data_IF_679509980388
#
_entry.id   IF_679509980388
#
_cell.length_a   1.000
_cell.length_b   1.000
_cell.length_c   1.000
_cell.angle_alpha   90.00
_cell.angle_beta   90.00
_cell.angle_gamma   90.00
#
_symmetry.space_group_name_H-M   'P 1'
#
loop_
_entity.id
_entity.type
_entity.pdbx_description
1 polymer ?
#
# COMPACT_ATOMS: atom_id res chain seq x y z
N UNK A 1 -4.25 5.12 16.42
CA UNK A 1 -4.79 4.41 15.13
C UNK A 1 -4.84 5.16 13.91
N UNK A 2 -4.60 6.48 13.85
CA UNK A 2 -3.82 7.25 13.27
C UNK A 2 -3.08 7.12 11.48
N UNK A 3 -1.72 7.41 11.73
CA UNK A 3 -0.64 7.45 11.07
C UNK A 3 -0.38 5.64 10.50
N UNK A 4 -0.83 4.67 11.72
CA UNK A 4 -0.29 3.32 11.37
C UNK A 4 -1.23 2.47 10.53
N UNK A 5 -3.09 3.15 10.93
CA UNK A 5 -3.83 2.42 9.37
C UNK A 5 -3.36 3.07 7.82
N UNK A 6 -2.98 4.14 7.67
CA UNK A 6 -2.77 4.89 6.99
C UNK A 6 -1.77 4.15 5.37
N UNK A 7 -0.43 3.58 7.14
CA UNK A 7 0.82 3.17 6.71
C UNK A 7 0.43 1.37 6.70
N UNK A 8 -0.43 0.90 7.18
CA UNK A 8 -1.23 -0.29 6.97
C UNK A 8 -1.75 -0.58 5.93
N UNK A 9 -2.42 0.48 5.67
CA UNK A 9 -3.59 0.27 4.14
C UNK A 9 -2.65 0.32 2.85
N UNK A 10 -1.35 0.75 3.24
CA UNK A 10 -0.30 0.87 2.10
C UNK A 10 0.44 -0.19 1.67
N UNK A 11 0.18 -1.24 2.70
CA UNK A 11 0.90 -2.78 2.41
C UNK A 11 -0.11 -3.77 1.91
N UNK A 12 -1.04 -3.55 1.76
CA UNK A 12 -2.48 -4.16 1.40
C UNK A 12 -1.91 -3.37 0.19
N UNK A 13 -1.54 -3.71 -0.70
CA UNK A 13 -1.85 -3.01 -2.47
C UNK A 13 -2.29 -4.06 -2.88
N UNK A 14 -2.88 -3.77 -4.35
CA UNK A 14 -3.64 -4.64 -5.74
C UNK A 14 -2.00 -5.23 -6.09
N UNK A 15 -0.96 -4.95 -5.77
CA UNK A 15 0.15 -6.14 -5.90
C UNK A 15 -0.04 -7.23 -5.03
N UNK A 16 0.38 -6.95 -3.77
CA UNK A 16 -0.08 -8.02 -2.88
C UNK A 16 -0.35 -8.73 -3.07
N UNK A 17 -1.80 -8.64 -3.03
CA UNK A 17 -2.72 -9.42 -3.70
C UNK A 17 -2.95 -10.38 -4.57
N UNK A 18 -2.21 -9.92 -5.76
CA UNK A 18 -1.99 -10.29 -6.72
C UNK A 18 -0.82 -11.39 -6.50
N UNK A 19 0.34 -10.85 -6.26
CA UNK A 19 1.78 -11.89 -6.18
C UNK A 19 0.51 -13.38 -4.47
N UNK A 20 -0.45 -12.54 -3.83
CA UNK A 20 -0.71 -13.71 -2.58
C UNK A 20 -1.69 -14.41 -3.32
N UNK A 21 -2.10 -14.64 -4.41
CA UNK A 21 -3.23 -15.18 -4.98
C UNK A 21 -2.46 -16.15 -5.91
N UNK A 22 -1.28 -15.54 -6.86
CA UNK A 22 -0.54 -16.41 -7.25
C UNK A 22 0.19 -17.43 -6.63
N UNK A 23 0.57 -16.90 -5.46
CA UNK A 23 1.69 -18.05 -4.55
C UNK A 23 0.44 -19.33 -3.99
N UNK A 24 -0.75 -18.66 -3.44
CA UNK A 24 -1.83 -19.24 -3.24
C UNK A 24 -2.21 -20.58 -4.30
N UNK A 25 -2.05 -20.20 -5.73
CA UNK A 25 -2.44 -21.12 -6.74
C UNK A 25 -1.20 -22.21 -6.72
N UNK A 26 -0.01 -21.34 -7.00
CA UNK A 26 1.34 -22.43 -6.86
C UNK A 26 1.39 -23.48 -6.03
N UNK A 27 1.78 -22.92 -4.91
CA UNK A 27 2.08 -23.33 -3.64
C UNK A 27 1.10 -24.07 -2.53
N UNK A 28 -0.49 -23.60 -2.64
CA UNK A 28 -1.13 -23.93 -2.18
C UNK A 28 -0.92 -23.11 -0.67
N UNK A 29 -1.40 -23.30 0.75
CA UNK A 29 -1.07 -23.11 1.83
C UNK A 29 0.88 -23.27 2.37
N UNK A 30 1.62 -23.94 1.95
CA UNK A 30 2.76 -24.04 2.39
C UNK A 30 3.42 -22.54 2.58
N UNK A 31 3.32 -21.53 1.91
CA UNK A 31 3.75 -20.57 1.83
C UNK A 31 2.90 -19.18 2.79
N UNK A 32 2.09 -19.67 3.84
CA UNK A 32 1.06 -18.90 4.45
C UNK A 32 2.02 -18.22 5.45
N UNK A 33 3.57 -18.45 6.15
CA UNK A 33 4.25 -18.29 6.86
C UNK A 33 4.82 -17.19 6.72
N UNK A 34 5.11 -17.04 5.13
CA UNK A 34 5.93 -16.02 4.72
C UNK A 34 5.33 -14.44 4.89
N UNK A 35 3.93 -14.41 5.08
CA UNK A 35 3.34 -13.15 5.30
C UNK A 35 3.39 -12.94 6.44
N UNK A 36 4.02 -14.23 7.61
CA UNK A 36 3.69 -13.37 8.90
C UNK A 36 5.27 -12.72 9.20
N UNK A 37 5.92 -13.56 8.30
CA UNK A 37 7.63 -13.15 8.35
C UNK A 37 7.87 -11.50 7.95
N UNK A 38 7.41 -11.46 6.68
CA UNK A 38 7.08 -10.05 5.92
C UNK A 38 6.39 -8.99 6.68
N UNK A 39 5.18 -9.23 7.12
CA UNK A 39 4.23 -8.32 8.22
C UNK A 39 5.44 -8.24 9.51
N UNK A 40 5.99 -9.05 10.02
CA UNK A 40 6.78 -8.78 11.33
C UNK A 40 7.77 -7.46 10.91
N UNK A 41 8.73 -8.23 9.55
CA UNK A 41 10.09 -7.12 9.33
C UNK A 41 9.15 -5.59 9.18
N UNK A 42 7.59 -5.52 8.37
CA UNK A 42 7.83 -4.51 7.60
C UNK A 42 7.26 -3.52 8.72
N UNK A 43 6.40 -4.39 9.97
CA UNK A 43 6.52 -3.52 11.19
C UNK A 43 7.57 -3.16 12.04
N UNK A 44 8.11 -4.02 12.05
CA UNK A 44 9.41 -3.40 12.41
C UNK A 44 10.62 -2.21 11.93
N UNK A 45 10.46 -2.04 10.97
CA UNK A 45 11.04 -1.07 10.17
C UNK A 45 9.97 -0.03 10.19
N UNK A 46 8.65 0.34 10.07
CA UNK A 46 7.66 0.79 10.24
C UNK A 46 7.99 1.79 11.85
N UNK A 47 8.04 0.85 12.58
CA UNK A 47 7.98 1.17 14.22
C UNK A 47 9.17 1.92 14.35
N UNK A 48 10.80 1.17 13.60
CA UNK A 48 12.11 2.20 14.02
C UNK A 48 11.52 3.46 13.46
N UNK A 49 11.24 3.47 12.22
CA UNK A 49 11.04 4.74 11.11
C UNK A 49 10.39 6.20 12.24
N UNK A 50 9.40 5.37 12.85
CA UNK A 50 8.42 5.88 13.94
C UNK A 50 9.13 6.44 14.62
N UNK A 51 9.51 6.04 15.63
CA UNK A 51 10.65 6.31 16.86
C UNK A 51 11.82 7.07 16.32
N UNK A 52 11.86 6.82 15.21
CA UNK A 52 13.34 7.82 14.98
C UNK A 52 12.71 9.35 14.81
N UNK A 53 11.66 9.17 14.10
CA UNK A 53 10.98 10.54 13.83
C UNK A 53 10.76 11.19 15.54
N UNK A 54 10.11 10.75 16.26
CA UNK A 54 9.66 11.33 17.57
C UNK A 54 10.77 12.05 17.75
N UNK A 55 12.44 11.04 18.32
CA UNK A 55 12.89 11.67 19.04
C UNK A 55 13.74 12.64 17.91
N UNK A 56 13.92 12.97 16.90
CA UNK A 56 14.65 13.21 16.29
C UNK A 56 13.83 14.57 15.40
N UNK A 57 12.63 14.44 15.21
CA UNK A 57 11.93 15.36 14.76
C UNK A 57 11.93 15.57 13.13
N UNK A 58 12.80 14.39 12.28
CA UNK A 58 13.41 14.43 11.46
C UNK A 58 13.28 12.92 10.81
N UNK A 59 13.21 12.69 9.26
CA UNK A 59 12.46 11.48 8.91
C UNK A 59 14.13 10.86 8.81
N UNK A 60 13.94 9.11 9.04
CA UNK A 60 15.10 8.58 8.57
C UNK A 60 15.81 9.06 7.43
N UNK A 61 15.04 9.86 6.19
CA UNK A 61 15.89 9.63 4.98
C UNK A 61 16.36 10.77 5.07
N UNK A 62 16.90 11.69 6.34
CA UNK A 62 17.54 12.91 6.27
C UNK A 62 19.20 12.50 6.93
N UNK A 63 19.22 11.12 7.31
CA UNK A 63 20.74 10.38 7.87
C UNK A 63 21.30 10.37 6.55
N UNK A 64 20.91 9.83 5.60
CA UNK A 64 21.31 10.09 4.13
C UNK A 64 22.15 11.07 3.76
N UNK A 65 20.79 12.26 3.84
CA UNK A 65 21.56 13.49 3.02
C UNK A 65 22.57 14.16 4.08
N UNK A 66 22.66 13.91 5.47
CA UNK A 66 23.74 14.18 6.28
C UNK A 66 25.19 13.69 6.12
N UNK A 67 25.13 12.58 5.35
CA UNK A 67 26.24 11.46 5.34
C UNK A 67 26.78 12.15 3.77
N UNK A 68 26.61 12.39 2.82
CA UNK A 68 27.10 12.15 1.65
C UNK A 68 25.89 13.14 0.50
N UNK A 69 26.11 14.51 -0.04
CA UNK A 69 25.67 14.85 -1.09
C UNK A 69 24.77 13.59 -2.25
N UNK A 70 25.36 12.75 -2.65
CA UNK A 70 24.96 11.71 -3.89
C UNK A 70 24.18 10.84 -3.15
N UNK A 71 23.72 10.65 -2.00
CA UNK A 71 22.95 9.76 -1.46
C UNK A 71 21.39 10.67 -1.41
N UNK A 72 21.53 12.09 -1.58
CA UNK A 72 20.00 12.95 -1.88
C UNK A 72 19.82 12.97 -3.04
N UNK A 73 20.68 12.58 -3.95
CA UNK A 73 20.16 12.49 -5.79
C UNK A 73 19.68 10.51 -5.66
N UNK A 74 20.81 9.99 -5.02
CA UNK A 74 20.05 8.84 -5.22
C UNK A 74 18.51 8.43 -4.73
N UNK A 75 18.47 8.96 -3.33
CA UNK A 75 17.17 9.32 -2.85
C UNK A 75 15.97 10.08 -3.36
N UNK A 76 16.41 10.72 -4.29
CA UNK A 76 15.34 11.30 -5.04
C UNK A 76 14.99 10.78 -6.59
N UNK A 77 16.31 10.14 -7.07
CA UNK A 77 16.08 8.98 -8.02
C UNK A 77 14.74 8.03 -7.47
N UNK A 78 15.54 7.19 -6.39
CA UNK A 78 14.44 6.39 -6.19
C UNK A 78 12.99 6.78 -5.77
N UNK A 79 12.92 7.32 -5.35
CA UNK A 79 10.84 8.56 -4.67
C UNK A 79 10.60 8.49 -5.94
N UNK A 80 11.46 9.25 -7.11
CA UNK A 80 10.66 9.85 -8.88
C UNK A 80 10.31 8.04 -9.13
N UNK A 81 11.29 7.22 -9.04
CA UNK A 81 11.04 5.73 -9.78
C UNK A 81 10.38 5.06 -8.75
N UNK A 82 10.43 4.98 -8.01
CA UNK A 82 8.82 3.61 -7.15
C UNK A 82 7.89 4.77 -7.18
N UNK A 83 7.25 5.99 -6.74
CA UNK A 83 6.28 6.88 -7.46
C UNK A 83 5.84 6.55 -8.50
N UNK A 84 6.47 6.54 -9.60
CA UNK A 84 6.52 6.70 -11.24
C UNK A 84 5.61 4.88 -11.42
N UNK A 85 6.92 4.16 -11.22
CA UNK A 85 6.38 3.04 -11.77
C UNK A 85 5.45 1.76 -10.14
N UNK A 86 5.82 2.36 -9.47
CA UNK A 86 5.22 1.71 -8.17
C UNK A 86 3.54 2.04 -8.08
N UNK A 87 3.56 3.43 -8.03
CA UNK A 87 2.16 3.85 -8.16
C UNK A 87 1.39 3.63 -9.30
N UNK A 88 2.24 3.42 -10.22
CA UNK A 88 1.28 2.56 -11.64
C UNK A 88 0.50 1.75 -11.64
N UNK A 89 1.16 0.99 -11.09
CA UNK A 89 0.53 -0.77 -10.70
C UNK A 89 -0.72 -0.49 -9.88
N UNK A 90 -0.75 0.98 -9.11
CA UNK A 90 -2.13 0.79 -7.98
C UNK A 90 -2.91 1.37 -9.39
N UNK A 91 -2.41 2.72 -9.53
CA UNK A 91 -3.04 3.33 -10.64
C UNK A 91 -4.30 2.50 -11.65
N UNK A 92 -3.73 2.01 -11.86
CA UNK A 92 -4.22 0.96 -13.44
C UNK A 92 -5.05 -0.02 -12.53
N UNK A 93 -4.99 -0.19 -11.16
CA UNK A 93 -5.69 -0.93 -10.70
C UNK A 93 -7.30 -0.55 -9.95
N UNK A 94 -6.81 1.18 -10.37
CA UNK A 94 -8.25 1.55 -9.71
C UNK A 94 -8.69 1.77 -10.90
N UNK A 95 -7.79 2.07 -11.75
CA UNK A 95 -8.73 2.54 -13.63
C UNK A 95 -9.26 1.20 -13.67
N UNK A 96 -9.15 -0.33 -13.68
CA UNK A 96 -9.89 -1.35 -14.06
C UNK A 96 -11.15 -1.47 -13.27
N UNK A 97 -10.91 -1.33 -11.94
CA UNK A 97 -11.72 -1.09 -11.45
C UNK A 97 -13.26 -0.02 -12.05
N UNK A 98 -12.61 1.21 -12.82
CA UNK A 98 -13.86 2.13 -13.32
C UNK A 98 -13.84 1.81 -14.59
N UNK A 99 -13.17 0.09 -15.28
CA UNK A 99 -13.63 0.04 -16.45
C UNK A 99 -14.40 -1.06 -16.39
N UNK A 100 -14.63 -1.61 -14.99
CA UNK A 100 -15.67 -2.73 -14.74
C UNK A 100 -16.98 -2.27 -14.62
N UNK A 101 -17.35 -0.83 -13.92
CA UNK A 101 -18.26 -0.26 -13.27
C UNK A 101 -18.80 0.46 -15.42
N UNK A 102 -18.00 0.90 -16.00
CA UNK A 102 -18.14 0.99 -17.44
C UNK A 102 -16.85 0.80 -18.35
N UNK A 103 -17.09 -0.20 -19.11
CA UNK A 103 -16.27 -0.36 -20.57
C UNK A 103 -15.37 0.53 -21.72
N UNK A 104 -16.48 1.75 -21.52
CA UNK A 104 -16.14 2.63 -22.44
C UNK A 104 -15.02 3.55 -21.78
N UNK A 105 -14.83 3.29 -20.56
CA UNK A 105 -13.67 4.27 -20.26
C UNK A 105 -12.07 3.56 -20.40
N UNK A 106 -11.22 4.69 -20.67
CA UNK A 106 -10.14 4.70 -21.18
C UNK A 106 -9.35 4.08 -19.77
N UNK A 107 -8.43 3.35 -19.43
CA UNK A 107 -7.29 2.71 -18.34
C UNK A 107 -7.28 4.10 -18.14
N UNK A 108 -6.40 4.59 -18.65
CA UNK A 108 -5.66 5.95 -18.76
C UNK A 108 -6.26 7.11 -18.11
N UNK A 109 -7.35 7.26 -18.37
CA UNK A 109 -8.32 8.15 -18.46
C UNK A 109 -8.98 7.85 -16.78
N UNK A 110 -9.38 6.85 -16.74
CA UNK A 110 -9.60 5.86 -15.13
C UNK A 110 -8.65 6.22 -13.96
N UNK A 111 -6.92 5.74 -14.63
CA UNK A 111 -6.09 6.07 -13.77
C UNK A 111 -5.92 7.20 -13.36
N UNK A 112 -5.41 8.99 -14.49
CA UNK A 112 -5.43 9.80 -14.13
C UNK A 112 -6.45 10.74 -13.38
N UNK A 113 -7.90 10.06 -13.61
CA UNK A 113 -8.96 10.63 -12.64
C UNK A 113 -8.61 10.05 -11.17
N UNK A 114 -8.23 9.04 -10.75
CA UNK A 114 -7.72 8.42 -9.43
C UNK A 114 -6.69 8.80 -9.05
N UNK A 115 -5.52 9.38 -9.61
CA UNK A 115 -4.38 10.12 -9.21
C UNK A 115 -4.68 11.60 -9.06
N UNK A 116 -5.98 12.12 -9.85
CA UNK A 116 -6.20 13.74 -9.75
C UNK A 116 -7.06 13.71 -8.00
N UNK A 117 -7.96 12.72 -8.09
CA UNK A 117 -8.66 12.79 -6.83
C UNK A 117 -7.88 12.49 -5.61
N UNK A 118 -7.11 11.33 -5.73
CA UNK A 118 -6.04 11.02 -4.30
C UNK A 118 -5.23 12.67 -4.26
N UNK A 119 -4.90 13.47 -5.08
CA UNK A 119 -4.11 14.69 -5.09
C UNK A 119 -5.18 15.45 -4.05
N UNK A 120 -6.00 15.37 -4.91
CA UNK A 120 -7.01 16.46 -4.38
C UNK A 120 -7.39 16.48 -2.63
N UNK A 121 -8.03 15.19 -2.26
CA UNK A 121 -8.28 14.67 -0.93
C UNK A 121 -6.90 15.20 -0.30
N UNK A 122 -5.25 14.76 -0.86
CA UNK A 122 -4.14 15.43 0.23
C UNK A 122 -4.18 17.17 0.34
N UNK A 123 -4.53 17.77 -0.60
CA UNK A 123 -4.31 19.67 -0.82
C UNK A 123 -5.64 19.73 0.12
N UNK A 124 -6.78 19.18 0.40
CA UNK A 124 -7.78 19.87 1.14
C UNK A 124 -7.40 19.40 2.62
N UNK A 125 -6.17 18.88 2.84
CA UNK A 125 -5.72 18.44 3.93
C UNK A 125 -6.98 17.92 5.03
N UNK A 126 -8.15 16.99 4.50
CA UNK A 126 -9.04 16.43 5.26
C UNK A 126 -8.54 15.06 6.16
N UNK A 127 -7.16 14.79 6.40
CA UNK A 127 -6.85 13.87 6.76
C UNK A 127 -6.72 12.90 7.73
N UNK A 128 -7.76 13.82 8.98
CA UNK A 128 -8.68 12.79 9.74
C UNK A 128 -10.27 12.10 9.44
N UNK A 129 -10.58 12.54 8.05
CA UNK A 129 -12.11 12.03 7.65
C UNK A 129 -11.10 10.61 6.30
N UNK A 130 -9.65 11.10 5.72
CA UNK A 130 -8.91 9.69 4.89
C UNK A 130 -8.76 8.76 5.88
N UNK A 131 -8.64 9.06 7.17
CA UNK A 131 -7.65 8.59 7.67
C UNK A 131 -9.16 7.29 8.37
N UNK A 132 -9.84 7.60 8.70
CA UNK A 132 -11.03 7.51 8.90
C UNK A 132 -11.77 6.07 7.90
N UNK A 133 -11.57 6.39 6.54
CA UNK A 133 -12.12 5.84 5.30
C UNK A 133 -11.19 4.79 5.01
N UNK A 134 -9.80 5.08 5.11
CA UNK A 134 -8.88 3.86 5.00
C UNK A 134 -8.96 2.91 6.48
N UNK A 135 -9.09 2.98 7.17
CA UNK A 135 -9.23 2.21 8.54
C UNK A 135 -10.61 1.47 7.97
N UNK A 136 -11.87 2.06 7.83
CA UNK A 136 -13.09 1.00 7.41
C UNK A 136 -13.04 0.68 6.33
N UNK A 137 -12.68 1.00 5.09
CA UNK A 137 -12.19 0.59 3.81
C UNK A 137 -11.35 -1.21 4.05
N UNK A 138 -10.25 -0.46 5.19
CA UNK A 138 -9.78 -1.57 5.40
C UNK A 138 -10.07 -3.14 6.01
N UNK A 139 -10.86 -2.70 6.90
CA UNK A 139 -12.09 -3.45 7.90
C UNK A 139 -12.70 -4.55 6.90
N UNK A 140 -13.34 -3.39 5.92
CA UNK A 140 -14.40 -4.59 4.80
C UNK A 140 -13.90 -5.47 3.99
N UNK A 141 -12.38 -4.90 3.61
CA UNK A 141 -11.40 -5.44 2.74
C UNK A 141 -10.93 -6.93 3.76
N UNK A 142 -10.51 -6.61 4.36
CA UNK A 142 -10.43 -8.27 5.41
C UNK A 142 -11.73 -8.75 5.83
N UNK A 143 -12.57 -8.60 6.13
CA UNK A 143 -13.80 -9.01 5.98
C UNK A 143 -14.00 -10.00 4.50
N UNK A 144 -14.05 -9.14 3.68
CA UNK A 144 -14.22 -10.05 2.49
C UNK A 144 -13.19 -11.02 1.67
N UNK A 145 -12.29 -10.66 1.99
CA UNK A 145 -11.08 -12.02 2.14
C UNK A 145 -11.48 -13.16 3.26
N UNK A 146 -11.80 -12.82 4.04
CA UNK A 146 -12.47 -14.05 5.53
C UNK A 146 -13.70 -14.56 5.04
N UNK A 147 -14.60 -13.83 4.17
CA UNK A 147 -15.84 -14.71 3.79
C UNK A 147 -15.68 -15.73 2.40
N UNK A 148 -14.07 -14.87 1.46
CA UNK A 148 -14.00 -15.56 0.29
C UNK A 148 -12.93 -16.96 0.77
N UNK A 149 -12.28 -17.10 1.75
CA UNK A 149 -11.81 -18.27 2.58
C UNK A 149 -12.45 -19.34 2.81
N UNK A 150 -13.75 -19.07 4.14
CA UNK A 150 -14.58 -19.72 4.20
C UNK A 150 -15.61 -20.50 3.38
N UNK A 151 -15.88 -19.64 2.31
CA UNK A 151 -16.49 -20.09 1.07
C UNK A 151 -16.08 -21.20 0.15
N UNK A 152 -14.11 -20.63 0.21
CA UNK A 152 -13.61 -21.59 -0.34
C UNK A 152 -12.83 -22.88 0.38
N UNK A 153 -13.47 -23.42 1.65
CA UNK A 153 -13.27 -24.43 2.53
C UNK A 153 -11.24 -24.18 2.99
N UNK A 154 -10.92 -23.35 2.93
CA UNK A 154 -9.62 -23.11 2.76
C UNK A 154 -9.17 -24.19 4.30
N UNK A 155 -8.22 -25.25 4.11
CA UNK A 155 -7.77 -26.41 5.14
C UNK A 155 -6.56 -25.22 5.87
N UNK A 156 -7.54 -25.19 7.22
CA UNK A 156 -6.68 -24.36 8.53
C UNK A 156 -5.62 -25.44 8.87
N UNK A 157 -5.25 -27.22 8.45
CA UNK A 157 -4.90 -27.46 9.54
C UNK A 157 -3.51 -28.22 8.15
#
# INVERSE_FOLDING_TARGET
>A
VGAGALVGSFYIGTGDIAIATKMGALFGMDMWWTFFVLGLAGWTLMDMSTRYYLRFGRTPLSIFKEAHPVFSIYLFVTVVVTTTIGAYSQWNTCAHVLGTLNPGIPTEVGGTLAALAATALLLLGVYRRIELFFVLALIVLIGLFAVAAAAADAPWS
#
